data_IF_443948363938
#
_entry.id   IF_443948363938
#
_cell.length_a   1.000
_cell.length_b   1.000
_cell.length_c   1.000
_cell.angle_alpha   90.00
_cell.angle_beta   90.00
_cell.angle_gamma   90.00
#
_symmetry.space_group_name_H-M   'P 1'
#
loop_
_entity.id
_entity.type
_entity.pdbx_description
1 polymer ?
#
# COMPACT_ATOMS: atom_id res chain seq x y z
N UNK A 1 36.14 -25.82 -31.63
CA UNK A 1 35.77 -25.86 -30.07
C UNK A 1 34.54 -25.28 -30.44
N UNK A 2 33.05 -26.03 -31.32
CA UNK A 2 32.64 -26.80 -31.14
C UNK A 2 31.55 -26.69 -29.86
N UNK A 3 30.01 -26.55 -30.16
CA UNK A 3 28.99 -27.05 -29.14
C UNK A 3 28.77 -26.11 -28.40
N UNK A 4 27.64 -25.46 -28.92
CA UNK A 4 26.33 -25.45 -28.04
C UNK A 4 25.42 -25.21 -28.67
N UNK A 5 25.03 -26.05 -29.67
CA UNK A 5 23.90 -26.60 -30.00
C UNK A 5 22.89 -27.49 -28.74
N UNK A 6 22.19 -26.83 -28.19
CA UNK A 6 21.36 -26.76 -27.18
C UNK A 6 19.95 -27.34 -28.11
N UNK A 7 19.23 -28.04 -28.32
CA UNK A 7 18.45 -28.91 -28.91
C UNK A 7 17.14 -28.23 -27.57
N UNK A 8 16.80 -27.46 -28.09
CA UNK A 8 15.50 -26.79 -27.50
C UNK A 8 14.03 -27.24 -28.52
N UNK A 9 13.61 -28.13 -28.62
CA UNK A 9 12.41 -28.54 -29.78
C UNK A 9 11.31 -28.01 -28.86
N UNK A 10 10.46 -27.49 -29.70
CA UNK A 10 9.11 -26.66 -29.78
C UNK A 10 9.20 -25.23 -29.08
N UNK A 11 10.03 -24.96 -28.51
CA UNK A 11 9.63 -23.90 -27.87
C UNK A 11 10.35 -23.00 -27.74
N UNK A 12 10.96 -21.67 -28.27
CA UNK A 12 11.35 -21.36 -29.00
C UNK A 12 12.14 -20.22 -26.96
N UNK A 13 13.56 -20.20 -27.17
CA UNK A 13 13.95 -19.28 -26.00
C UNK A 13 13.25 -18.02 -26.38
N UNK A 14 12.67 -17.17 -24.89
CA UNK A 14 12.08 -16.14 -24.83
C UNK A 14 13.12 -15.21 -24.06
N UNK A 15 13.36 -14.45 -24.34
CA UNK A 15 14.59 -13.36 -24.05
C UNK A 15 13.37 -12.35 -23.27
N UNK A 16 13.52 -12.42 -21.53
CA UNK A 16 13.04 -11.39 -21.10
C UNK A 16 12.91 -9.87 -21.14
N UNK A 17 14.75 -9.50 -21.34
CA UNK A 17 14.95 -8.07 -21.31
C UNK A 17 14.36 -7.54 -22.55
N UNK A 18 13.51 -7.95 -23.73
CA UNK A 18 13.51 -7.57 -25.03
C UNK A 18 12.11 -8.36 -25.68
N UNK A 19 12.19 -9.54 -25.16
CA UNK A 19 10.84 -9.82 -25.88
C UNK A 19 11.19 -11.09 -26.51
N UNK A 20 12.39 -10.48 -27.12
CA UNK A 20 13.10 -11.60 -28.50
C UNK A 20 13.37 -12.96 -28.09
N UNK A 21 13.18 -13.82 -29.19
CA UNK A 21 12.98 -14.91 -29.40
C UNK A 21 14.61 -15.76 -29.64
N UNK A 22 14.79 -16.55 -29.72
CA UNK A 22 16.17 -17.63 -30.03
C UNK A 22 17.59 -17.04 -29.15
N UNK A 23 17.06 -16.74 -27.88
CA UNK A 23 18.56 -16.20 -26.91
C UNK A 23 18.22 -15.86 -25.56
N UNK A 24 18.99 -15.96 -24.94
CA UNK A 24 19.10 -16.49 -22.94
C UNK A 24 19.18 -14.86 -22.65
N UNK A 25 18.19 -14.32 -21.62
CA UNK A 25 18.53 -12.86 -21.54
C UNK A 25 20.07 -12.47 -20.99
N UNK A 26 20.49 -12.88 -20.95
CA UNK A 26 22.11 -12.77 -20.26
C UNK A 26 23.13 -12.48 -21.84
N UNK A 27 22.51 -13.31 -22.89
CA UNK A 27 23.11 -12.79 -24.38
C UNK A 27 22.23 -11.85 -25.11
N UNK A 28 21.55 -11.15 -24.34
CA UNK A 28 20.98 -10.09 -25.66
C UNK A 28 21.69 -8.72 -25.92
N UNK A 29 21.39 -8.85 -26.64
CA UNK A 29 22.80 -7.70 -27.50
C UNK A 29 21.58 -6.37 -27.06
N UNK A 30 20.84 -6.59 -27.55
CA UNK A 30 19.31 -5.09 -27.25
C UNK A 30 19.74 -4.60 -25.62
N UNK A 31 20.13 -3.19 -26.16
CA UNK A 31 19.87 -2.76 -24.78
C UNK A 31 18.43 -3.17 -24.03
N UNK A 32 18.83 -3.82 -22.85
CA UNK A 32 17.53 -4.33 -21.72
C UNK A 32 17.13 -2.62 -21.76
N UNK A 33 15.53 -3.27 -21.83
CA UNK A 33 14.66 -2.61 -21.72
C UNK A 33 14.85 -1.41 -19.72
N UNK A 34 15.66 -0.59 -19.96
CA UNK A 34 16.09 0.18 -18.46
C UNK A 34 14.87 0.27 -18.53
N UNK A 35 14.00 -0.02 -17.08
CA UNK A 35 12.32 -0.10 -16.73
C UNK A 35 12.03 0.99 -17.59
N UNK A 36 11.61 0.57 -18.32
CA UNK A 36 10.78 1.81 -19.43
C UNK A 36 10.58 3.09 -19.00
N UNK A 37 10.46 4.03 -18.89
CA UNK A 37 9.91 5.40 -19.04
C UNK A 37 8.26 5.33 -18.42
N UNK A 38 7.57 4.35 -18.98
CA UNK A 38 6.39 4.07 -18.62
C UNK A 38 6.32 3.38 -17.37
N UNK A 39 7.11 2.20 -17.51
CA UNK A 39 6.87 1.61 -16.39
C UNK A 39 7.19 1.91 -15.07
N UNK A 40 8.08 3.20 -15.31
CA UNK A 40 8.53 3.92 -13.80
C UNK A 40 7.34 4.48 -13.35
N UNK A 41 6.94 5.04 -14.44
CA UNK A 41 6.09 6.70 -14.53
C UNK A 41 4.68 5.81 -13.66
N UNK A 42 4.29 4.60 -14.18
CA UNK A 42 3.37 3.72 -13.78
C UNK A 42 3.05 3.23 -12.53
N UNK A 43 4.63 2.89 -11.87
CA UNK A 43 4.80 2.38 -10.64
C UNK A 43 4.83 3.91 -9.84
N UNK A 44 5.40 4.75 -9.92
CA UNK A 44 5.16 6.31 -9.12
C UNK A 44 3.89 6.05 -9.00
N UNK A 45 3.04 6.39 -10.14
CA UNK A 45 1.76 6.52 -9.79
C UNK A 45 1.00 6.03 -9.05
N UNK A 46 1.21 4.42 -8.79
CA UNK A 46 0.55 3.49 -7.83
C UNK A 46 1.57 3.63 -6.45
N UNK A 47 2.87 4.25 -6.52
CA UNK A 47 3.36 4.37 -5.02
C UNK A 47 2.37 5.51 -4.11
N UNK A 48 2.03 7.12 -5.38
CA UNK A 48 1.36 7.95 -4.89
C UNK A 48 -0.11 7.23 -4.44
N UNK A 49 -0.66 6.63 -4.89
CA UNK A 49 -1.88 6.31 -4.74
C UNK A 49 -2.41 5.14 -3.15
N UNK A 50 -1.06 4.64 -3.19
CA UNK A 50 -1.12 3.86 -1.75
C UNK A 50 -0.18 4.54 -1.20
N UNK A 51 0.68 5.37 -1.19
CA UNK A 51 0.68 6.71 -0.17
C UNK A 51 -0.40 7.36 0.50
N UNK A 52 -1.91 7.92 -0.27
CA UNK A 52 -2.91 8.65 -0.49
C UNK A 52 -3.55 8.26 0.55
N UNK A 53 -3.51 6.52 0.18
CA UNK A 53 -4.50 5.41 0.71
C UNK A 53 -4.03 5.16 2.30
N UNK A 54 -3.00 5.33 2.50
CA UNK A 54 -2.66 5.26 4.16
C UNK A 54 -2.92 6.22 4.64
N UNK A 55 -2.34 7.53 3.98
CA UNK A 55 -2.92 8.64 4.61
C UNK A 55 -4.19 8.62 5.44
N UNK A 56 -5.04 8.47 4.39
CA UNK A 56 -6.60 8.44 4.76
C UNK A 56 -7.11 6.94 6.02
N UNK A 57 -6.28 6.30 6.02
CA UNK A 57 -6.33 5.21 6.41
C UNK A 57 -6.07 5.62 7.88
N UNK A 58 -4.59 6.56 8.19
CA UNK A 58 -4.56 6.72 9.36
C UNK A 58 -5.15 7.78 10.00
N UNK A 59 -6.15 8.96 9.33
CA UNK A 59 -7.26 9.82 9.12
C UNK A 59 -8.09 9.08 10.12
N UNK A 60 -8.85 7.78 8.93
CA UNK A 60 -10.31 6.87 9.54
C UNK A 60 -10.02 6.92 11.12
N UNK A 61 -8.84 6.32 10.74
CA UNK A 61 -8.29 5.53 12.90
C UNK A 61 -7.92 6.25 13.84
N UNK A 62 -7.85 7.94 13.36
CA UNK A 62 -7.69 8.85 14.41
C UNK A 62 -9.19 9.36 14.61
N UNK A 63 -9.70 9.70 13.67
CA UNK A 63 -11.03 9.67 13.89
C UNK A 63 -12.08 9.00 14.87
N UNK A 64 -11.65 7.81 14.63
CA UNK A 64 -12.18 6.84 15.63
C UNK A 64 -11.49 6.81 16.81
N UNK A 65 -10.38 6.97 16.95
CA UNK A 65 -9.94 7.17 18.43
C UNK A 65 -10.70 8.12 19.36
N UNK A 66 -11.01 9.12 18.44
CA UNK A 66 -11.07 10.69 18.88
C UNK A 66 -12.42 10.32 18.91
N UNK A 67 -13.94 9.63 18.53
CA UNK A 67 -15.00 9.38 18.68
C UNK A 67 -15.24 8.61 19.95
N UNK A 68 -14.08 7.65 20.44
CA UNK A 68 -14.21 6.70 21.58
C UNK A 68 -14.01 7.59 23.01
N UNK A 69 -12.82 8.93 22.29
CA UNK A 69 -12.94 9.44 24.09
C UNK A 69 -13.91 10.89 23.61
N UNK A 70 -14.30 10.86 23.01
CA UNK A 70 -15.66 11.63 23.41
C UNK A 70 -16.88 11.28 23.77
N UNK A 71 -17.40 9.24 23.75
CA UNK A 71 -18.08 8.98 24.40
C UNK A 71 -17.79 9.19 25.88
N UNK A 72 -16.48 8.30 26.41
CA UNK A 72 -15.94 8.41 27.86
C UNK A 72 -16.23 10.25 28.41
N UNK A 73 -15.73 10.89 27.61
CA UNK A 73 -15.73 12.48 27.91
C UNK A 73 -17.69 12.80 28.40
N UNK A 74 -18.93 12.11 27.53
CA UNK A 74 -19.76 12.72 27.67
C UNK A 74 -20.64 11.86 28.74
N UNK A 75 -20.04 10.17 29.07
CA UNK A 75 -20.27 9.21 30.18
C UNK A 75 -19.74 10.32 31.32
N UNK A 76 -18.62 11.02 31.43
CA UNK A 76 -17.71 11.52 32.68
C UNK A 76 -18.92 12.82 33.09
N UNK A 77 -19.28 13.47 32.00
CA UNK A 77 -20.11 14.64 31.93
C UNK A 77 -21.72 14.36 32.52
N UNK A 78 -22.05 13.24 32.31
CA UNK A 78 -23.56 12.64 32.68
C UNK A 78 -23.58 12.41 34.04
N UNK A 79 -22.47 11.71 34.51
CA UNK A 79 -22.29 11.18 35.83
C UNK A 79 -21.94 12.67 37.07
N UNK A 80 -21.10 13.66 36.62
CA UNK A 80 -20.85 14.59 37.34
C UNK A 80 -22.25 15.77 37.16
N UNK A 81 -23.09 15.81 36.52
CA UNK A 81 -24.19 16.55 36.31
C UNK A 81 -25.35 15.21 37.26
N UNK A 82 -25.60 14.34 37.89
CA UNK A 82 -26.28 13.47 38.67
C UNK A 82 -25.73 13.67 40.32
N UNK A 83 -24.28 13.74 40.09
CA UNK A 83 -23.54 13.89 41.44
C UNK A 83 -24.20 15.16 41.87
N UNK A 84 -24.06 16.59 41.49
CA UNK A 84 -24.23 17.45 40.99
C UNK A 84 -26.22 17.95 42.05
N UNK A 85 -27.09 17.18 40.73
CA UNK A 85 -28.39 17.51 41.26
C UNK A 85 -28.54 16.44 42.93
N UNK A 86 -27.92 15.37 42.81
CA UNK A 86 -28.07 14.42 44.25
C UNK A 86 -27.08 15.40 45.54
N UNK A 87 -26.22 15.91 44.91
CA UNK A 87 -25.92 17.48 46.29
C UNK A 87 -27.22 18.43 46.74
N UNK A 88 -27.50 18.41 45.74
CA UNK A 88 -28.42 19.91 46.30
C UNK A 88 -29.92 19.80 46.39
N UNK A 89 -30.03 17.73 46.16
CA UNK A 89 -31.36 17.53 47.08
C UNK A 89 -31.21 17.36 47.99
N UNK A 90 -29.45 17.00 48.42
CA UNK A 90 -29.05 16.62 49.78
C UNK A 90 -28.83 17.84 50.69
N UNK A 91 -28.61 19.04 50.35
CA UNK A 91 -28.75 20.67 51.06
C UNK A 91 -29.85 20.89 50.68
N UNK A 92 -30.84 20.63 50.63
CA UNK A 92 -32.11 21.37 50.10
C UNK A 92 -33.49 20.81 51.24
#
# INVERSE_FOLDING_TARGET
AEGNETGHNGNQIRCYNCRGVGHFARNCTVRPRRRDAANLQTKLLIAQKEEVGIQLHAKEFDLMTATIDLDEIEKVNANCILIANLQQASTS
#
